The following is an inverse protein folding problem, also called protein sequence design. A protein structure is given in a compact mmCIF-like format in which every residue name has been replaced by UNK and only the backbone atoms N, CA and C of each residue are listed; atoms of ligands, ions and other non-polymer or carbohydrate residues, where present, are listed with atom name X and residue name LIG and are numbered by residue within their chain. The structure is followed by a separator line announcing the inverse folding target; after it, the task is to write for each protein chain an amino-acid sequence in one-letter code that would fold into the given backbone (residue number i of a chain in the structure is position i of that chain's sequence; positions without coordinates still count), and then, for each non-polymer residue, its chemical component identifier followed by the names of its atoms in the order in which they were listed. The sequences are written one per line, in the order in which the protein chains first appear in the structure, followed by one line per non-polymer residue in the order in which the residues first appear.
data_IF_642998534731
#
_entry.id   IF_642998534731
#
_cell.length_a   1.000
_cell.length_b   1.000
_cell.length_c   1.000
_cell.angle_alpha   90.00
_cell.angle_beta   90.00
_cell.angle_gamma   90.00
#
_symmetry.space_group_name_H-M   'P 1'
#
loop_
_entity.id
_entity.type
_entity.pdbx_description
1 polymer ?
#
# COMPACT_ATOMS: atom_id res chain seq x y z
N UNK A 1 24.45 7.17 8.54
CA UNK A 1 23.27 6.06 9.11
C UNK A 1 22.06 7.06 9.45
N UNK A 2 20.60 6.45 8.86
CA UNK A 2 19.54 7.45 9.48
C UNK A 2 19.14 7.68 10.68
N UNK A 3 18.73 8.63 11.03
CA UNK A 3 17.65 8.84 12.11
C UNK A 3 16.21 8.08 11.70
N UNK A 4 15.55 8.30 12.79
CA UNK A 4 13.89 7.73 12.90
C UNK A 4 13.10 8.56 11.76
N UNK A 5 13.71 9.94 11.84
CA UNK A 5 12.73 11.37 11.00
C UNK A 5 13.00 10.98 9.81
N UNK A 6 14.11 10.42 9.29
CA UNK A 6 14.63 10.16 8.08
C UNK A 6 14.07 9.07 7.44
N UNK A 7 13.79 7.89 7.99
CA UNK A 7 13.36 6.71 8.02
C UNK A 7 12.23 6.54 7.54
N UNK A 8 11.64 7.39 8.36
CA UNK A 8 9.83 8.17 8.33
C UNK A 8 9.19 9.00 6.84
N UNK A 9 10.37 9.77 6.71
CA UNK A 9 10.22 10.55 5.53
C UNK A 9 10.13 9.26 3.99
N UNK A 10 10.81 8.26 4.22
CA UNK A 10 10.91 7.35 3.22
C UNK A 10 10.01 6.51 3.04
N UNK A 11 9.51 6.40 3.66
CA UNK A 11 8.40 5.07 3.69
C UNK A 11 7.38 5.45 2.59
N UNK A 12 6.94 6.47 2.24
CA UNK A 12 5.88 6.85 1.19
C UNK A 12 6.78 6.55 -0.38
N UNK A 13 7.52 6.64 -0.61
CA UNK A 13 8.67 6.10 -1.65
C UNK A 13 9.17 5.08 -1.24
N UNK A 14 9.40 4.50 -0.71
CA UNK A 14 9.31 2.98 -0.12
C UNK A 14 8.05 2.10 -0.82
N UNK A 15 6.92 2.66 -0.02
CA UNK A 15 5.95 1.78 -0.52
C UNK A 15 5.54 2.01 -2.54
N UNK A 16 5.90 3.16 -2.96
CA UNK A 16 5.30 3.69 -4.11
C UNK A 16 6.95 2.75 -5.00
N UNK A 17 7.61 2.10 -4.23
CA UNK A 17 8.81 1.51 -5.42
C UNK A 17 9.88 2.66 -5.85
N UNK A 18 9.99 3.77 -5.52
CA UNK A 18 10.67 4.65 -5.75
C UNK A 18 11.90 4.57 -5.20
N UNK A 19 12.42 3.89 -4.18
CA UNK A 19 13.50 4.31 -3.36
C UNK A 19 14.91 3.97 -4.66
N UNK A 20 15.63 4.78 -4.28
CA UNK A 20 17.11 4.13 -4.65
C UNK A 20 17.81 2.94 -3.85
N UNK A 21 18.76 2.17 -4.50
CA UNK A 21 19.01 0.92 -3.95
C UNK A 21 19.98 1.34 -2.78
N UNK A 22 20.75 2.82 -2.84
CA UNK A 22 21.60 3.19 -1.38
C UNK A 22 20.71 3.90 -0.01
N UNK A 23 19.10 4.50 -0.88
CA UNK A 23 17.97 4.77 0.31
C UNK A 23 17.65 3.03 1.05
N UNK A 24 17.76 2.58 -0.03
CA UNK A 24 16.91 0.73 0.23
C UNK A 24 17.57 0.55 1.38
N UNK A 25 19.12 0.41 0.99
CA UNK A 25 20.08 -0.05 2.14
C UNK A 25 20.46 0.69 2.94
N UNK A 26 20.10 1.31 3.59
CA UNK A 26 20.24 2.76 4.51
C UNK A 26 19.10 2.45 5.86
N UNK A 27 17.68 2.59 5.09
CA UNK A 27 16.40 2.02 5.35
C UNK A 27 16.28 0.86 6.02
N UNK A 28 16.99 -0.56 5.59
CA UNK A 28 16.80 -1.76 6.00
C UNK A 28 17.95 -1.93 6.99
N UNK A 29 19.03 -0.93 7.27
CA UNK A 29 19.89 -1.24 7.91
C UNK A 29 18.67 -0.45 9.27
N UNK A 30 18.38 0.94 9.31
CA UNK A 30 17.80 1.40 10.36
C UNK A 30 16.47 0.56 11.14
N UNK A 31 15.56 0.12 9.94
CA UNK A 31 14.83 -0.73 10.58
C UNK A 31 15.08 -1.88 11.16
N UNK A 32 16.53 -2.48 10.44
CA UNK A 32 16.79 -3.77 11.66
C UNK A 32 17.44 -3.67 12.79
N UNK A 33 17.36 -2.55 13.79
CA UNK A 33 17.84 -1.78 14.66
C UNK A 33 17.01 -0.50 15.64
N UNK A 34 15.81 -0.52 15.05
CA UNK A 34 14.84 0.17 15.84
C UNK A 34 13.62 -0.05 15.21
N UNK A 35 13.14 -1.02 16.58
CA UNK A 35 11.61 -1.83 17.09
C UNK A 35 11.02 -0.68 16.76
N UNK A 36 11.07 0.80 17.63
CA UNK A 36 9.96 1.93 17.45
C UNK A 36 9.14 2.13 15.92
N UNK A 37 10.82 1.88 15.00
CA UNK A 37 10.38 2.44 13.51
C UNK A 37 9.53 1.34 12.72
N UNK A 38 9.93 0.00 13.42
CA UNK A 38 9.46 -1.28 12.41
C UNK A 38 7.68 -0.94 13.02
N UNK A 39 8.03 -1.13 14.18
CA UNK A 39 5.95 -0.89 14.75
C UNK A 39 5.16 0.39 13.91
N UNK A 40 5.75 1.63 13.73
CA UNK A 40 5.39 2.44 13.02
C UNK A 40 5.19 2.03 11.41
N UNK A 41 5.80 1.54 11.01
CA UNK A 41 5.62 1.22 9.42
C UNK A 41 4.63 -0.17 9.58
N UNK A 42 4.44 -0.84 10.47
CA UNK A 42 2.93 -1.59 10.61
C UNK A 42 1.87 -0.83 10.44
N UNK A 43 1.71 0.59 11.49
CA UNK A 43 0.62 1.07 11.66
C UNK A 43 0.59 1.74 10.02
N UNK A 44 1.68 2.66 9.64
CA UNK A 44 1.50 3.13 8.35
C UNK A 44 0.93 2.32 7.06
N UNK A 45 1.61 0.87 7.10
CA UNK A 45 0.65 0.48 5.95
C UNK A 45 -0.55 -0.05 5.98
N UNK A 46 -1.12 -0.48 7.38
CA UNK A 46 -2.91 -0.35 7.32
C UNK A 46 -3.28 0.77 6.99
N UNK A 47 -3.16 2.10 7.17
CA UNK A 47 -3.99 2.84 6.86
C UNK A 47 -4.25 3.38 5.57
N UNK A 48 -3.83 2.94 4.11
CA UNK A 48 -4.31 3.14 3.45
C UNK A 48 -5.58 1.71 3.04
N UNK A 49 -5.64 0.99 3.48
CA UNK A 49 -6.58 -0.38 3.66
C UNK A 49 -7.45 0.74 4.56
N UNK A 50 -7.23 0.53 6.02
CA UNK A 50 -8.53 1.37 6.60
C UNK A 50 -9.18 2.51 6.25
N UNK A 51 -8.58 3.85 5.31
CA UNK A 51 -9.10 4.90 4.79
C UNK A 51 -10.22 4.08 3.69
N UNK A 52 -9.39 3.40 2.84
CA UNK A 52 -10.24 2.53 1.90
C UNK A 52 -11.63 2.20 2.44
N UNK A 53 -11.34 1.13 3.19
CA UNK A 53 -12.54 0.61 3.97
C UNK A 53 -13.79 2.05 4.60
N UNK A 54 -13.22 2.77 5.42
CA UNK A 54 -14.30 3.62 5.73
C UNK A 54 -14.59 4.24 4.81
N UNK A 55 -13.78 4.77 3.57
CA UNK A 55 -14.25 5.45 2.11
C UNK A 55 -15.34 4.45 1.66
N UNK A 56 -15.39 3.38 1.95
CA UNK A 56 -15.66 2.27 0.54
C UNK A 56 -17.33 3.14 0.88
N UNK A 57 -18.10 3.61 -0.36
CA UNK A 57 -19.00 3.56 -0.93
C UNK A 57 -19.61 2.26 -1.57
N UNK A 58 -20.76 1.99 -0.99
CA UNK A 58 -21.09 1.18 -1.66
C UNK A 58 -21.34 1.24 -2.87
N UNK A 59 -21.01 0.18 -4.22
CA UNK A 59 -21.36 0.81 -5.50
C UNK A 59 -22.81 0.61 -5.82
N UNK A 60 -23.72 1.44 -6.34
CA UNK A 60 -24.81 1.35 -7.24
C UNK A 60 -24.87 -0.20 -7.86
N UNK A 61 -26.26 -0.63 -7.26
CA UNK A 61 -26.31 -1.86 -8.38
C UNK A 61 -26.80 -1.44 -9.01
N UNK A 62 -27.23 -0.86 -10.04
CA UNK A 62 -27.09 -0.59 -11.13
C UNK A 62 -25.84 -0.22 -12.44
N UNK A 63 -24.57 -0.03 -11.54
CA UNK A 63 -23.24 -0.01 -11.68
C UNK A 63 -22.13 -1.10 -11.90
N UNK A 64 -22.70 -2.08 -10.70
CA UNK A 64 -22.62 -3.52 -10.52
C UNK A 64 -23.25 -4.43 -11.89
N UNK A 65 -24.69 -4.35 -11.95
CA UNK A 65 -24.98 -4.96 -12.86
C UNK A 65 -24.51 -4.48 -14.11
N UNK A 66 -24.34 -3.68 -14.68
CA UNK A 66 -24.04 -3.40 -15.98
C UNK A 66 -22.24 -3.79 -16.18
N UNK A 67 -21.13 -3.74 -15.17
CA UNK A 67 -20.17 -4.00 -15.08
C UNK A 67 -19.83 -5.74 -15.19
N UNK A 68 -21.08 -6.20 -14.20
CA UNK A 68 -20.65 -7.96 -14.54
C UNK A 68 -21.53 -8.10 -15.69
N UNK A 69 -22.49 -7.36 -16.43
CA UNK A 69 -22.53 -7.90 -18.13
C UNK A 69 -21.42 -7.45 -18.79
N UNK A 70 -20.91 -6.59 -18.76
CA UNK A 70 -20.00 -6.50 -19.69
C UNK A 70 -18.87 -6.94 -19.27
N UNK A 71 -18.40 -8.07 -18.36
CA UNK A 71 -17.34 -8.58 -18.20
C UNK A 71 -17.74 -10.03 -18.23
N UNK A 72 -18.56 -10.36 -18.28
CA UNK A 72 -19.46 -11.81 -19.07
C UNK A 72 -19.11 -11.90 -20.45
N UNK A 73 -19.08 -11.06 -21.02
CA UNK A 73 -18.98 -10.60 -22.43
C UNK A 73 -17.97 -10.81 -23.10
N UNK A 74 -17.03 -10.16 -22.34
CA UNK A 74 -15.46 -10.03 -22.59
C UNK A 74 -14.13 -11.38 -21.74
N UNK A 75 -14.80 -11.66 -21.21
CA UNK A 75 -14.07 -12.81 -20.16
C UNK A 75 -14.85 -14.25 -20.34
N UNK A 76 -13.61 -15.03 -21.63
CA UNK A 76 -13.71 -16.39 -21.84
C UNK A 76 -14.02 -17.15 -20.24
N UNK A 77 -15.02 -17.36 -19.96
CA UNK A 77 -14.47 -18.91 -18.51
C UNK A 77 -13.55 -19.86 -19.11
N UNK A 78 -12.23 -19.55 -18.20
CA UNK A 78 -10.95 -20.25 -18.45
C UNK A 78 -11.40 -21.97 -18.02
N UNK A 79 -11.34 -22.81 -18.69
CA UNK A 79 -11.42 -24.00 -18.82
C UNK A 79 -10.96 -24.82 -17.77
#
# INVERSE_FOLDING_TARGET
MYTCKDSINLLQAMLDGELSAEETQHLREHLAGCAPCVDFLRTYRATPGLCRKALAQKMPQEVSAKLTEFLRTRIKPTP
#
